data_IF_429060078786
#
_entry.id   IF_429060078786
#
_cell.length_a   1.000
_cell.length_b   1.000
_cell.length_c   1.000
_cell.angle_alpha   90.00
_cell.angle_beta   90.00
_cell.angle_gamma   90.00
#
_symmetry.space_group_name_H-M   'P 1'
#
loop_
_entity.id
_entity.type
_entity.pdbx_description
1 polymer ?
#
# COMPACT_ATOMS: atom_id res chain seq x y z
N UNK A 1 48.55 -30.44 1.41
CA UNK A 1 47.19 -30.79 2.00
C UNK A 1 46.14 -29.37 2.47
N UNK A 2 45.54 -28.68 1.97
CA UNK A 2 44.75 -27.62 2.39
C UNK A 2 43.42 -27.97 2.38
N UNK A 3 42.98 -27.38 3.85
CA UNK A 3 41.91 -27.84 4.36
C UNK A 3 40.56 -27.00 3.92
N UNK A 4 39.80 -27.37 2.66
CA UNK A 4 38.80 -25.96 2.35
C UNK A 4 37.77 -26.70 3.73
N UNK A 5 37.54 -25.65 4.19
CA UNK A 5 35.93 -25.49 5.21
C UNK A 5 35.48 -25.08 4.30
N UNK A 6 34.16 -26.22 3.80
CA UNK A 6 33.12 -25.98 2.92
C UNK A 6 32.10 -25.14 4.03
N UNK A 7 31.59 -23.66 4.29
CA UNK A 7 30.48 -22.54 4.84
C UNK A 7 29.38 -23.70 3.85
N UNK A 8 28.83 -24.71 4.37
CA UNK A 8 27.09 -24.90 4.20
C UNK A 8 26.54 -23.68 5.40
N UNK A 9 26.11 -22.79 4.20
CA UNK A 9 24.38 -22.12 4.28
C UNK A 9 23.63 -22.79 4.89
N UNK A 10 23.33 -22.87 6.07
CA UNK A 10 22.17 -23.52 6.57
C UNK A 10 20.72 -22.43 6.45
N UNK A 11 20.54 -22.51 5.12
CA UNK A 11 18.94 -21.98 5.26
C UNK A 11 18.32 -22.77 5.76
N UNK A 12 17.56 -22.31 7.20
CA UNK A 12 16.80 -22.85 8.05
C UNK A 12 15.55 -22.57 7.54
N UNK A 13 14.30 -23.57 6.74
CA UNK A 13 13.45 -23.83 6.50
C UNK A 13 12.46 -22.96 7.23
N UNK A 14 11.87 -21.97 7.04
CA UNK A 14 11.01 -21.29 7.71
C UNK A 14 9.67 -21.71 8.14
N UNK A 15 9.59 -22.46 8.74
CA UNK A 15 7.83 -23.01 8.95
C UNK A 15 6.71 -22.26 8.62
N UNK A 16 6.07 -22.42 7.34
CA UNK A 16 4.75 -21.54 7.45
C UNK A 16 3.43 -21.69 8.54
N UNK A 17 4.01 -22.52 9.72
CA UNK A 17 2.71 -22.47 10.61
C UNK A 17 3.52 -21.66 11.57
N UNK A 18 4.77 -21.55 11.90
CA UNK A 18 5.47 -20.59 13.05
C UNK A 18 5.49 -18.74 12.52
N UNK A 19 4.79 -18.85 11.13
CA UNK A 19 4.84 -17.30 10.88
C UNK A 19 3.61 -17.16 10.86
N UNK A 20 2.74 -18.09 10.63
CA UNK A 20 1.03 -17.57 10.73
C UNK A 20 0.85 -17.23 12.39
N UNK A 21 1.34 -18.10 13.36
CA UNK A 21 1.15 -18.03 14.63
C UNK A 21 1.55 -16.64 15.11
N UNK A 22 3.42 -16.30 14.58
CA UNK A 22 3.49 -14.95 14.65
C UNK A 22 2.11 -13.64 14.31
N UNK A 23 1.86 -14.33 13.21
CA UNK A 23 1.06 -12.86 12.59
C UNK A 23 -0.59 -13.16 13.29
N UNK A 24 -0.65 -14.48 13.44
CA UNK A 24 -1.74 -13.99 14.07
C UNK A 24 -1.79 -13.37 15.52
N UNK A 25 -1.01 -13.86 16.06
CA UNK A 25 -0.84 -12.84 17.58
C UNK A 25 -0.61 -11.81 17.14
N UNK A 26 -0.41 -11.15 16.57
CA UNK A 26 -0.37 -9.53 15.83
C UNK A 26 -1.53 -8.66 15.85
N UNK A 27 -2.24 -9.96 14.81
CA UNK A 27 -4.17 -9.23 14.71
C UNK A 27 -4.65 -9.12 16.04
N UNK A 28 -4.14 -10.03 16.84
CA UNK A 28 -5.21 -10.07 18.12
C UNK A 28 -4.29 -9.00 19.05
N UNK A 29 -3.26 -8.62 18.86
CA UNK A 29 -2.88 -7.79 20.12
C UNK A 29 -3.30 -6.35 19.36
N UNK A 30 -2.98 -6.55 17.79
CA UNK A 30 -3.65 -4.68 17.10
C UNK A 30 -5.38 -4.91 17.07
N UNK A 31 -5.77 -5.81 17.24
CA UNK A 31 -7.39 -6.21 16.99
C UNK A 31 -8.00 -4.55 17.15
N UNK A 32 -8.05 -3.86 18.47
CA UNK A 32 -8.54 -3.06 18.71
C UNK A 32 -8.26 -2.01 17.86
N UNK A 33 -6.70 -1.13 17.57
CA UNK A 33 -6.25 -0.62 16.61
C UNK A 33 -6.64 -0.52 15.24
N UNK A 34 -6.98 -1.92 14.47
CA UNK A 34 -7.60 -2.41 13.47
C UNK A 34 -9.06 -2.00 13.21
N UNK A 35 -9.71 -2.48 14.33
CA UNK A 35 -11.79 -1.94 14.26
C UNK A 35 -11.72 -0.50 14.42
N UNK A 36 -10.93 0.13 15.02
CA UNK A 36 -10.98 1.67 15.56
C UNK A 36 -11.48 2.83 14.28
N UNK A 37 -11.12 2.37 12.94
CA UNK A 37 -11.92 3.27 12.09
C UNK A 37 -12.42 2.26 10.44
N UNK A 38 -13.26 2.73 10.17
CA UNK A 38 -13.93 2.31 8.75
C UNK A 38 -13.34 2.61 7.64
N UNK A 39 -12.11 1.83 7.35
CA UNK A 39 -11.48 2.30 6.49
C UNK A 39 -11.89 2.25 4.54
N UNK A 40 -13.21 1.62 4.98
CA UNK A 40 -13.79 1.44 3.36
C UNK A 40 -15.19 1.92 2.83
N UNK A 41 -15.23 2.73 3.96
CA UNK A 41 -16.45 3.32 3.90
C UNK A 41 -16.68 4.67 3.30
N UNK A 42 -17.02 5.10 1.96
CA UNK A 42 -17.05 6.31 1.99
C UNK A 42 -18.18 7.55 1.72
N UNK A 43 -18.88 7.20 2.64
CA UNK A 43 -19.79 8.23 3.50
C UNK A 43 -20.66 7.44 4.48
N UNK A 44 -21.09 9.01 5.12
CA UNK A 44 -22.07 8.32 6.07
C UNK A 44 -23.28 8.36 5.69
N UNK A 45 -23.57 8.33 4.60
CA UNK A 45 -24.74 8.05 3.74
C UNK A 45 -25.03 6.66 3.61
N UNK A 46 -24.40 6.11 3.41
CA UNK A 46 -24.72 4.43 2.65
C UNK A 46 -24.75 3.48 4.05
N UNK A 47 -25.03 2.35 3.51
CA UNK A 47 -25.02 1.04 5.05
C UNK A 47 -23.18 0.85 4.96
N UNK A 48 -22.80 0.48 5.96
CA UNK A 48 -21.95 0.07 6.87
C UNK A 48 -21.39 -1.04 5.58
N UNK A 49 -20.17 -0.82 5.27
CA UNK A 49 -19.70 -1.92 4.41
C UNK A 49 -18.82 -2.48 5.37
N UNK A 50 -18.97 -4.52 4.76
CA UNK A 50 -18.03 -5.15 5.96
C UNK A 50 -16.32 -4.48 5.16
N UNK A 51 -15.90 -4.44 6.91
CA UNK A 51 -14.23 -3.83 6.49
C UNK A 51 -13.34 -4.83 6.10
N UNK A 52 -12.85 -5.07 5.11
CA UNK A 52 -11.22 -5.52 4.95
C UNK A 52 -10.37 -5.19 4.81
N UNK A 53 -9.64 -5.06 6.18
CA UNK A 53 -8.11 -4.25 6.81
C UNK A 53 -7.25 -5.30 6.44
N UNK A 54 -6.98 -6.28 6.50
CA UNK A 54 -5.82 -7.72 6.16
C UNK A 54 -5.95 -8.35 4.91
N UNK A 55 -4.27 -8.14 4.71
CA UNK A 55 -4.49 -8.90 3.66
C UNK A 55 -2.75 -9.51 3.50
N UNK A 56 -2.49 -11.01 3.14
CA UNK A 56 -1.52 -11.44 3.03
C UNK A 56 -1.01 -11.92 1.71
N UNK A 57 0.13 -11.23 1.21
CA UNK A 57 0.76 -11.73 -0.46
C UNK A 57 2.29 -11.86 0.21
N UNK A 58 2.96 -13.00 -0.68
CA UNK A 58 4.41 -12.94 -1.14
C UNK A 58 5.04 -12.11 -1.87
N UNK A 59 5.62 -10.56 -1.38
CA UNK A 59 5.99 -9.64 -2.38
C UNK A 59 7.53 -9.63 -2.98
N UNK A 60 8.25 -11.24 -2.15
CA UNK A 60 9.85 -10.56 -2.29
C UNK A 60 9.96 -11.95 -2.75
N UNK A 61 9.24 -12.71 -3.10
CA UNK A 61 9.10 -14.40 -3.84
C UNK A 61 9.96 -15.28 -3.46
N UNK A 62 9.97 -15.42 -2.14
CA UNK A 62 10.64 -16.00 -0.65
C UNK A 62 9.68 -17.40 -0.45
N UNK A 63 8.59 -17.27 -0.65
CA UNK A 63 7.71 -18.29 -0.44
C UNK A 63 6.86 -17.86 1.08
N UNK A 64 7.45 -17.28 2.03
CA UNK A 64 6.81 -16.27 3.12
C UNK A 64 6.12 -15.28 2.60
N UNK A 65 4.57 -15.26 3.12
CA UNK A 65 3.63 -14.25 2.70
C UNK A 65 3.74 -13.20 3.70
N UNK A 66 3.84 -11.91 3.36
CA UNK A 66 3.62 -10.77 4.15
C UNK A 66 2.56 -10.63 4.44
N UNK A 67 1.97 -10.05 5.44
CA UNK A 67 0.84 -9.74 6.31
C UNK A 67 0.86 -7.84 6.13
N UNK A 68 -0.27 -7.59 5.19
CA UNK A 68 -0.29 -6.02 5.61
C UNK A 68 -1.66 -5.95 6.15
N UNK A 69 -1.94 -5.04 6.78
CA UNK A 69 -3.04 -4.27 7.84
C UNK A 69 -3.09 -2.77 7.62
N UNK A 70 -4.08 -2.66 7.75
CA UNK A 70 -4.62 -0.89 8.06
C UNK A 70 -5.39 -0.81 9.59
N UNK A 71 -4.27 0.14 10.00
CA UNK A 71 -4.29 0.34 12.26
C UNK A 71 -4.16 1.94 12.61
N UNK A 72 -5.22 1.93 12.91
CA UNK A 72 -4.93 3.34 13.82
C UNK A 72 -3.55 3.86 14.49
N UNK A 73 -3.01 5.10 14.27
CA UNK A 73 -1.73 5.44 14.73
C UNK A 73 -2.12 6.23 15.81
N UNK A 74 -2.76 5.85 16.89
CA UNK A 74 -2.43 6.75 18.19
C UNK A 74 -3.57 8.04 18.51
N UNK A 75 -3.51 8.66 16.86
CA UNK A 75 -4.55 9.68 16.82
C UNK A 75 -5.90 9.33 16.10
N UNK A 76 -7.25 9.61 16.58
CA UNK A 76 -8.57 9.07 16.07
C UNK A 76 -8.96 9.30 14.62
N UNK A 77 -7.36 10.01 13.93
CA UNK A 77 -7.23 10.73 12.51
C UNK A 77 -6.90 9.78 11.38
N UNK A 78 -5.79 9.09 11.33
CA UNK A 78 -4.74 8.71 11.20
C UNK A 78 -4.81 7.09 11.14
N UNK A 79 -4.38 6.65 9.68
CA UNK A 79 -4.44 5.50 9.85
C UNK A 79 -3.01 4.81 8.90
N UNK A 80 -2.56 3.74 9.02
CA UNK A 80 -0.92 3.70 8.87
C UNK A 80 -1.22 2.28 8.40
N UNK A 81 -0.90 1.87 7.17
CA UNK A 81 -0.31 0.85 6.61
C UNK A 81 0.75 0.09 6.85
N UNK A 82 0.11 -0.77 7.46
CA UNK A 82 1.62 -1.47 8.07
C UNK A 82 1.85 -3.41 7.75
N UNK A 83 3.08 -3.53 7.04
CA UNK A 83 3.60 -4.64 6.47
C UNK A 83 4.37 -5.31 7.34
N UNK A 84 4.08 -6.51 7.57
CA UNK A 84 4.78 -7.24 8.47
C UNK A 84 5.18 -8.64 7.54
N UNK A 85 6.76 -8.35 7.86
CA UNK A 85 7.57 -10.02 7.37
C UNK A 85 7.68 -11.11 8.84
N UNK A 86 7.85 -12.21 8.17
CA UNK A 86 8.50 -13.06 9.35
C UNK A 86 9.69 -13.17 9.62
N UNK A 87 10.93 -12.89 10.70
CA UNK A 87 11.94 -12.93 10.52
C UNK A 87 12.30 -13.09 12.51
N UNK A 88 13.17 -14.03 12.40
CA UNK A 88 14.23 -14.66 13.74
C UNK A 88 13.68 -14.58 14.78
N UNK A 89 12.61 -15.68 14.19
CA UNK A 89 11.16 -15.88 15.36
C UNK A 89 10.14 -14.82 15.59
N UNK A 90 9.89 -13.67 14.97
CA UNK A 90 8.77 -12.97 15.33
C UNK A 90 8.22 -12.13 14.09
N UNK A 91 7.00 -11.85 13.97
CA UNK A 91 6.55 -10.99 12.94
C UNK A 91 7.21 -9.65 13.46
N UNK A 92 7.88 -9.50 11.72
CA UNK A 92 8.62 -7.56 12.13
C UNK A 92 7.88 -6.62 10.94
N UNK A 93 8.04 -5.38 11.51
CA UNK A 93 7.08 -4.51 10.37
C UNK A 93 8.79 -4.58 9.92
N UNK A 94 8.17 -4.05 8.24
CA UNK A 94 8.77 -3.88 6.63
C UNK A 94 9.18 -2.05 7.22
N UNK A 95 10.43 -1.81 6.90
CA UNK A 95 10.60 -0.35 6.96
C UNK A 95 10.76 0.18 5.12
N UNK A 96 9.85 1.19 5.29
CA UNK A 96 10.38 2.27 3.80
C UNK A 96 9.55 3.80 4.47
N UNK A 97 9.91 4.03 2.85
CA UNK A 97 9.84 5.72 2.79
C UNK A 97 8.80 6.00 2.24
N UNK A 98 7.74 6.96 2.36
CA UNK A 98 6.93 7.61 1.49
C UNK A 98 7.22 9.18 0.95
N UNK A 99 7.17 9.45 0.01
CA UNK A 99 7.25 10.67 -1.02
C UNK A 99 5.91 11.63 -0.67
N UNK A 100 6.01 12.92 -0.76
CA UNK A 100 4.80 13.80 -0.81
C UNK A 100 5.40 15.35 -1.62
N UNK A 101 4.60 15.83 -1.86
CA UNK A 101 4.87 17.12 -2.64
C UNK A 101 4.61 18.54 -1.79
N UNK A 102 5.54 19.03 -1.15
CA UNK A 102 5.16 20.38 -0.50
C UNK A 102 4.78 21.35 -1.41
N UNK A 103 3.52 21.70 -1.51
CA UNK A 103 2.78 22.70 -2.01
C UNK A 103 3.64 24.05 -1.94
N UNK A 104 4.08 24.17 -0.41
CA UNK A 104 4.67 25.81 -0.58
C UNK A 104 6.19 25.74 -0.87
N UNK A 105 7.03 24.68 -1.22
CA UNK A 105 7.88 25.00 -1.98
C UNK A 105 7.80 24.12 -3.46
N UNK A 106 6.98 23.57 -3.93
CA UNK A 106 7.17 22.60 -5.37
C UNK A 106 7.67 21.83 -5.04
N UNK A 107 8.60 21.09 -4.61
CA UNK A 107 9.78 20.11 -3.58
C UNK A 107 8.81 18.89 -3.50
N UNK A 108 9.83 17.67 -3.71
CA UNK A 108 9.05 16.04 -3.57
C UNK A 108 9.87 16.40 -2.67
N UNK A 109 9.41 15.75 -1.10
CA UNK A 109 9.78 15.79 -0.09
C UNK A 109 9.51 14.27 0.41
N UNK A 110 10.80 13.57 1.20
CA UNK A 110 10.46 12.42 1.57
C UNK A 110 10.47 12.13 3.23
N UNK A 111 9.76 10.93 3.73
CA UNK A 111 9.01 10.67 5.00
C UNK A 111 10.12 9.84 5.40
N UNK A 112 10.43 9.59 6.91
CA UNK A 112 11.09 7.72 7.06
C UNK A 112 9.84 6.86 7.63
N UNK A 113 9.00 7.09 7.11
CA UNK A 113 7.72 6.17 7.44
C UNK A 113 6.83 6.68 6.35
N UNK A 114 6.02 5.46 5.72
CA UNK A 114 4.52 6.06 5.76
C UNK A 114 3.54 6.39 7.08
N UNK A 115 4.61 7.00 7.94
CA UNK A 115 3.77 8.03 8.73
C UNK A 115 3.15 8.99 8.38
N UNK A 116 1.67 8.99 7.95
CA UNK A 116 0.98 10.08 7.63
C UNK A 116 0.69 9.94 6.19
N UNK A 117 -0.59 9.73 5.72
CA UNK A 117 -1.82 10.53 5.53
C UNK A 117 -2.93 9.48 4.60
N UNK A 118 -2.46 8.78 3.54
CA UNK A 118 -3.19 8.40 2.33
C UNK A 118 -4.79 7.27 2.95
N UNK A 119 -4.51 6.54 4.09
CA UNK A 119 -5.26 5.62 4.70
C UNK A 119 -7.00 6.23 5.37
N UNK A 120 -7.06 7.52 5.97
CA UNK A 120 -7.49 7.43 7.14
C UNK A 120 -8.20 9.01 6.74
N UNK A 121 -7.75 9.75 5.64
CA UNK A 121 -8.05 11.16 5.72
C UNK A 121 -9.54 11.50 4.22
N UNK A 122 -10.00 10.38 4.34
CA UNK A 122 -10.83 10.45 2.84
C UNK A 122 -9.95 10.61 1.95
N UNK A 123 -9.21 9.42 1.57
CA UNK A 123 -8.38 9.52 0.64
C UNK A 123 -8.64 7.90 0.10
N UNK A 124 -8.78 7.85 -1.24
CA UNK A 124 -8.84 6.63 -1.96
C UNK A 124 -7.14 5.93 -1.82
N UNK A 125 -6.96 4.31 -1.92
CA UNK A 125 -5.41 3.71 -1.78
C UNK A 125 -5.76 2.47 -2.35
N UNK A 126 -4.69 2.24 -2.75
CA UNK A 126 -4.12 0.58 -3.79
C UNK A 126 -3.15 0.57 -3.11
N UNK A 127 -2.61 -0.70 -2.49
CA UNK A 127 -1.41 -1.61 -2.80
C UNK A 127 -1.00 -2.85 -3.57
N UNK A 128 -0.70 -2.81 -4.81
CA UNK A 128 -0.65 -4.08 -5.42
C UNK A 128 0.87 -4.03 -6.16
N UNK A 129 0.80 -5.24 -6.59
CA UNK A 129 1.95 -5.85 -7.58
C UNK A 129 2.39 -5.53 -8.80
N UNK A 130 3.21 -5.35 -9.63
CA UNK A 130 3.27 -5.14 -11.30
C UNK A 130 2.90 -7.02 -11.98
N UNK A 131 2.69 -6.74 -12.90
CA UNK A 131 2.44 -8.30 -13.62
C UNK A 131 3.87 -9.30 -13.37
N UNK A 132 4.55 -8.34 -13.75
CA UNK A 132 6.17 -9.23 -13.63
C UNK A 132 5.96 -9.60 -12.40
N UNK A 133 5.64 -9.05 -11.20
CA UNK A 133 5.88 -9.95 -9.45
C UNK A 133 7.57 -8.97 -9.06
N UNK A 134 7.77 -7.72 -9.52
CA UNK A 134 9.28 -7.36 -9.22
C UNK A 134 8.94 -6.05 -8.81
N UNK A 135 8.09 -5.25 -8.44
CA UNK A 135 7.48 -3.83 -8.01
C UNK A 135 6.01 -3.47 -7.31
N UNK A 136 6.38 -3.67 -6.24
CA UNK A 136 5.03 -3.28 -5.05
C UNK A 136 4.73 -1.59 -5.32
N UNK A 137 3.70 -1.74 -5.27
CA UNK A 137 3.25 0.20 -5.92
C UNK A 137 2.20 0.35 -4.41
N UNK A 138 2.30 1.55 -4.32
CA UNK A 138 1.52 2.29 -3.65
C UNK A 138 0.34 3.61 -4.36
N UNK A 139 -0.69 3.05 -4.50
CA UNK A 139 -1.58 4.39 -5.02
C UNK A 139 -2.16 4.80 -3.65
N UNK A 140 -2.11 6.33 -3.60
CA UNK A 140 -2.71 6.92 -3.31
C UNK A 140 -4.10 8.31 -3.75
N UNK A 141 -4.94 8.66 -3.72
CA UNK A 141 -5.88 9.77 -4.08
C UNK A 141 -6.85 10.32 -3.49
N UNK A 142 -6.92 11.81 -3.37
CA UNK A 142 -8.12 12.21 -3.07
C UNK A 142 -8.86 13.51 -4.24
N UNK A 143 -10.19 13.71 -3.61
CA UNK A 143 -11.28 14.33 -5.00
C UNK A 143 -11.58 15.34 -3.86
N UNK A 144 -11.46 15.77 -3.71
CA UNK A 144 -11.78 17.18 -3.17
C UNK A 144 -12.04 18.54 -3.81
N UNK A 145 -11.61 19.46 -3.70
CA UNK A 145 -11.40 20.37 -4.33
C UNK A 145 -9.99 20.60 -5.58
N UNK A 146 -9.38 19.47 -5.54
CA UNK A 146 -8.38 19.17 -6.00
C UNK A 146 -8.25 16.89 -6.32
N UNK A 147 -8.27 17.28 -7.52
CA UNK A 147 -7.62 15.17 -8.30
C UNK A 147 -6.08 15.42 -7.80
N UNK A 148 -5.79 15.00 -6.72
CA UNK A 148 -4.55 14.90 -6.48
C UNK A 148 -4.09 13.07 -6.76
N UNK A 149 -3.06 13.01 -7.13
CA UNK A 149 -3.11 11.26 -7.33
C UNK A 149 -1.53 11.34 -7.33
N UNK A 150 -0.94 10.30 -6.48
CA UNK A 150 -0.13 9.64 -5.71
C UNK A 150 0.36 8.19 -6.50
N UNK A 151 1.59 7.62 -6.70
CA UNK A 151 2.22 6.47 -6.97
C UNK A 151 3.75 6.10 -6.70
N UNK A 152 3.97 5.54 -5.90
CA UNK A 152 5.13 5.02 -5.01
C UNK A 152 5.44 3.79 -5.46
N UNK A 153 6.51 3.61 -6.18
CA UNK A 153 7.37 2.17 -6.93
C UNK A 153 8.16 1.60 -5.94
N UNK A 154 8.39 0.33 -5.64
CA UNK A 154 9.32 0.30 -4.93
C UNK A 154 9.91 -1.32 -4.86
N UNK A 155 10.72 -1.45 -4.83
CA UNK A 155 11.62 -2.87 -5.19
C UNK A 155 11.39 -3.21 -3.69
N UNK A 156 11.55 -4.66 -3.66
CA UNK A 156 11.71 -5.62 -2.27
C UNK A 156 12.96 -5.97 -2.05
N UNK A 157 13.55 -5.44 -0.59
CA UNK A 157 15.22 -6.13 -0.98
C UNK A 157 15.51 -6.17 0.60
N UNK A 158 14.81 -7.55 1.18
CA UNK A 158 14.93 -7.96 2.47
C UNK A 158 13.83 -7.71 3.29
N UNK A 159 14.37 -6.92 4.37
CA UNK A 159 13.53 -6.08 5.01
C UNK A 159 12.52 -4.32 4.50
N UNK A 160 13.38 -4.57 3.79
CA UNK A 160 12.93 -3.34 3.30
C UNK A 160 12.61 -2.56 1.63
N UNK A 161 11.61 -1.63 1.77
CA UNK A 161 11.08 -1.47 0.50
C UNK A 161 12.28 -0.70 0.25
N UNK A 162 12.54 -0.07 -1.02
CA UNK A 162 13.33 0.46 -1.56
C UNK A 162 12.78 1.35 -2.47
N UNK A 163 12.90 2.77 -2.86
CA UNK A 163 11.64 3.57 -3.21
C UNK A 163 12.49 3.07 -4.40
N UNK A 164 11.82 3.49 -5.59
CA UNK A 164 12.47 3.62 -7.20
C UNK A 164 11.87 5.14 -7.52
N UNK A 165 10.43 4.82 -7.99
CA UNK A 165 9.75 5.66 -8.44
C UNK A 165 8.65 6.28 -7.77
N UNK A 166 8.21 7.91 -7.86
CA UNK A 166 7.62 8.69 -7.42
C UNK A 166 6.91 9.65 -8.31
N UNK A 167 5.75 9.26 -8.72
CA UNK A 167 4.68 10.13 -9.31
C UNK A 167 3.75 11.00 -8.73
N UNK A 168 4.13 11.97 -9.02
CA UNK A 168 2.68 13.07 -8.31
C UNK A 168 1.91 13.97 -9.35
N UNK A 169 0.44 13.79 -9.83
CA UNK A 169 -0.58 14.29 -10.10
C UNK A 169 -1.27 15.08 -9.57
N UNK A 170 -1.67 16.97 -10.04
CA UNK A 170 -2.60 17.52 -8.65
C UNK A 170 -3.27 18.43 -9.91
N UNK A 171 -4.20 18.14 -9.97
CA UNK A 171 -5.43 19.07 -10.60
C UNK A 171 -6.56 19.61 -10.72
N UNK A 172 -6.38 20.83 -10.36
CA UNK A 172 -7.86 21.95 -9.82
C UNK A 172 -8.80 20.85 -10.54
N UNK A 173 -9.99 20.69 -9.91
CA UNK A 173 -11.56 20.02 -10.62
C UNK A 173 -12.66 21.00 -11.16
N UNK A 174 -12.68 21.92 -10.04
CA UNK A 174 -13.12 23.18 -10.04
C UNK A 174 -13.10 24.61 -11.07
N UNK A 175 -11.53 24.35 -11.35
CA UNK A 175 -11.35 25.85 -12.45
C UNK A 175 -10.95 27.04 -11.60
N UNK A 176 -11.14 27.07 -10.50
CA UNK A 176 -11.10 28.36 -9.71
C UNK A 176 -9.79 28.93 -9.01
N UNK A 177 -9.22 27.94 -9.25
CA UNK A 177 -7.97 28.13 -8.96
C UNK A 177 -6.40 28.02 -9.99
N UNK A 178 -7.03 27.91 -11.31
CA UNK A 178 -5.99 28.20 -12.22
C UNK A 178 -4.94 27.39 -12.45
N UNK A 179 -3.86 27.23 -13.33
CA UNK A 179 -2.51 26.48 -13.60
C UNK A 179 -1.54 26.87 -12.53
N UNK A 180 -1.49 27.39 -11.37
CA UNK A 180 -0.71 27.54 -10.46
C UNK A 180 -0.67 26.29 -9.50
N UNK A 181 -1.77 25.93 -8.81
CA UNK A 181 -1.99 24.58 -8.15
C UNK A 181 -1.55 23.46 -9.04
N UNK A 182 -1.89 23.40 -10.28
CA UNK A 182 -1.45 22.42 -11.35
C UNK A 182 0.14 21.93 -11.59
N UNK A 183 0.08 20.43 -10.93
CA UNK A 183 1.34 20.07 -11.19
C UNK A 183 1.32 18.54 -11.52
N UNK A 184 2.88 18.26 -12.29
CA UNK A 184 2.67 17.18 -12.15
C UNK A 184 4.33 16.69 -12.08
N UNK A 185 4.61 16.19 -11.47
CA UNK A 185 6.52 15.37 -10.93
C UNK A 185 7.02 14.02 -11.30
N UNK A 186 7.94 13.52 -11.50
CA UNK A 186 8.30 12.18 -12.15
C UNK A 186 9.96 12.64 -11.04
N UNK A 187 9.92 11.39 -10.19
CA UNK A 187 10.94 11.82 -8.96
C UNK A 187 11.95 13.05 -8.89
N UNK A 188 10.82 14.16 -8.01
CA UNK A 188 10.59 15.57 -7.64
C UNK A 188 10.77 16.40 -8.99
N UNK A 189 11.16 15.92 -10.46
CA UNK A 189 11.25 16.76 -11.33
C UNK A 189 10.01 16.88 -12.44
N UNK A 190 9.76 18.11 -12.34
CA UNK A 190 8.60 18.67 -12.98
C UNK A 190 8.85 17.89 -14.37
N UNK A 191 7.41 17.56 -14.81
CA UNK A 191 6.84 17.09 -16.19
C UNK A 191 5.44 17.45 -16.87
N UNK A 192 5.34 17.54 -18.04
CA UNK A 192 4.26 18.15 -18.36
C UNK A 192 2.86 17.17 -17.76
N UNK A 193 2.06 17.46 -17.85
CA UNK A 193 0.52 16.88 -18.03
C UNK A 193 0.33 16.18 -18.54
N UNK A 194 0.42 16.02 -20.18
CA UNK A 194 0.34 14.59 -20.86
C UNK A 194 1.29 13.62 -20.51
N UNK A 195 2.55 13.77 -20.45
CA UNK A 195 3.62 12.79 -20.10
C UNK A 195 3.07 11.98 -18.87
N UNK A 196 2.43 12.82 -17.77
CA UNK A 196 2.50 12.17 -16.48
C UNK A 196 1.16 11.27 -16.55
N UNK A 197 -0.11 11.83 -17.43
CA UNK A 197 -0.55 10.72 -17.55
C UNK A 197 -0.75 9.88 -18.33
N UNK A 198 0.45 9.72 -19.13
CA UNK A 198 1.14 8.70 -20.31
C UNK A 198 1.75 7.51 -19.10
N UNK A 199 2.39 7.98 -18.11
CA UNK A 199 3.29 7.20 -17.00
C UNK A 199 1.67 6.43 -15.85
N UNK A 200 1.04 7.53 -15.72
CA UNK A 200 -0.13 7.12 -15.05
C UNK A 200 -0.52 5.92 -15.38
N UNK A 201 -0.58 6.21 -16.79
CA UNK A 201 -1.95 4.71 -17.65
C UNK A 201 -0.65 3.67 -17.73
N UNK A 202 0.39 3.54 -17.62
CA UNK A 202 1.91 2.69 -18.03
C UNK A 202 1.50 2.18 -16.82
N UNK A 203 1.35 2.67 -15.86
CA UNK A 203 1.38 2.13 -14.57
C UNK A 203 0.23 1.49 -14.12
N UNK A 204 -0.64 2.06 -14.13
CA UNK A 204 -1.91 1.20 -14.44
C UNK A 204 -2.27 0.14 -15.12
N UNK A 205 -1.85 0.32 -16.48
CA UNK A 205 -2.17 -0.89 -17.11
C UNK A 205 -1.23 -1.99 -16.83
N UNK A 206 -0.27 -1.81 -15.59
CA UNK A 206 0.92 -2.85 -15.82
C UNK A 206 0.42 -3.32 -13.80
N UNK A 207 -0.97 -3.74 -13.94
CA UNK A 207 -1.50 -4.16 -12.15
C UNK A 207 -1.52 -5.79 -12.75
N UNK A 208 -0.93 -5.91 -11.79
CA UNK A 208 -1.20 -7.87 -11.55
C UNK A 208 -1.94 -8.05 -10.20
N UNK A 209 -1.35 -7.91 -9.17
CA UNK A 209 -2.40 -9.16 -7.97
C UNK A 209 -2.36 -7.45 -7.58
N UNK A 210 -3.74 -6.76 -6.67
CA UNK A 210 -4.36 -6.48 -5.76
C UNK A 210 -4.35 -7.00 -4.69
N UNK A 211 -2.99 -5.94 -4.01
CA UNK A 211 -2.86 -6.90 -2.04
C UNK A 211 -4.06 -6.10 -1.43
N UNK A 212 -4.73 -4.82 -0.89
CA UNK A 212 -5.04 -4.13 -0.33
C UNK A 212 -5.54 -2.86 -0.59
N UNK A 213 -6.81 -1.98 -1.03
CA UNK A 213 -7.27 -1.22 -1.51
C UNK A 213 -8.58 -0.44 -0.59
N UNK A 214 -9.28 0.71 -0.95
CA UNK A 214 -10.30 1.77 -0.34
C UNK A 214 -10.47 2.21 -2.01
N UNK A 215 -11.53 2.61 -2.25
CA UNK A 215 -12.32 3.60 -3.37
C UNK A 215 -13.54 4.22 -1.97
N UNK A 216 -13.09 5.25 -1.42
CA UNK A 216 -14.10 6.10 -0.47
C UNK A 216 -14.73 7.46 -1.12
N UNK A 217 -13.67 7.61 -1.89
CA UNK A 217 -14.75 8.98 -2.29
C UNK A 217 -15.61 8.46 -3.84
N UNK A 218 -15.64 7.81 -4.40
CA UNK A 218 -16.44 6.97 -5.45
C UNK A 218 -15.79 7.47 -6.33
N UNK A 219 -14.11 7.72 -7.18
CA UNK A 219 -13.42 8.06 -7.95
C UNK A 219 -14.06 7.21 -8.86
N UNK A 220 -14.85 7.44 -10.08
CA UNK A 220 -15.39 6.89 -11.05
C UNK A 220 -14.77 5.66 -12.13
N UNK A 221 -13.88 4.88 -12.38
CA UNK A 221 -13.07 4.35 -13.06
C UNK A 221 -13.66 4.83 -14.77
N UNK A 222 -13.98 5.79 -15.05
CA UNK A 222 -14.90 6.25 -16.35
C UNK A 222 -13.73 6.95 -16.55
N UNK A 223 -12.82 7.40 -15.81
CA UNK A 223 -11.53 8.70 -16.17
C UNK A 223 -10.46 7.88 -16.60
N UNK A 224 -9.66 7.90 -17.44
CA UNK A 224 -8.30 7.10 -17.58
C UNK A 224 -7.34 7.50 -16.36
N UNK A 225 -7.91 8.28 -15.55
CA UNK A 225 -6.72 9.27 -14.59
C UNK A 225 -6.63 8.65 -13.52
N UNK A 226 -7.93 7.08 -13.16
CA UNK A 226 -8.14 6.41 -11.68
C UNK A 226 -7.80 5.66 -11.95
N UNK A 227 -7.25 4.32 -11.20
CA UNK A 227 -6.80 3.33 -10.77
C UNK A 227 -8.48 2.18 -10.85
N UNK A 228 -9.20 2.58 -10.53
CA UNK A 228 -10.50 2.13 -10.57
C UNK A 228 -11.22 1.22 -11.54
N UNK A 229 -10.45 1.53 -12.45
CA UNK A 229 -10.92 0.82 -14.40
C UNK A 229 -10.53 -0.10 -14.46
N UNK A 230 -9.28 -0.67 -13.58
CA UNK A 230 -8.36 -1.22 -13.85
C UNK A 230 -8.97 -2.83 -13.13
N UNK A 231 -9.59 -2.86 -11.84
CA UNK A 231 -10.20 -3.43 -11.10
C UNK A 231 -10.96 -3.48 -10.08
N UNK A 232 -12.10 -4.59 -9.62
CA UNK A 232 -13.39 -4.16 -8.49
C UNK A 232 -12.44 -4.34 -7.17
N UNK A 233 -12.73 -3.94 -6.13
CA UNK A 233 -12.57 -4.36 -4.46
C UNK A 233 -12.44 -5.95 -4.61
N UNK A 234 -13.22 -6.35 -5.26
CA UNK A 234 -13.52 -7.80 -5.21
C UNK A 234 -12.61 -8.83 -5.80
N UNK A 235 -11.76 -7.90 -6.03
CA UNK A 235 -10.63 -8.86 -6.84
C UNK A 235 -9.24 -8.87 -5.73
N UNK A 236 -9.32 -8.22 -5.12
CA UNK A 236 -8.02 -7.69 -3.72
C UNK A 236 -8.44 -8.66 -3.16
N UNK A 237 -6.81 -9.08 -2.30
CA UNK A 237 -6.88 -10.00 -1.39
C UNK A 237 -6.87 -10.46 -0.10
N UNK A 238 -7.92 -8.54 0.45
CA UNK A 238 -8.28 -8.39 1.33
C UNK A 238 -9.18 -9.15 2.15
N UNK A 239 -9.04 -9.22 3.02
CA UNK A 239 -10.38 -10.19 4.01
C UNK A 239 -10.74 -9.27 5.59
N UNK A 240 -11.78 -9.50 6.15
CA UNK A 240 -11.76 -9.11 7.65
C UNK A 240 -11.07 -9.90 8.78
N UNK A 241 -11.07 -9.20 9.53
CA UNK A 241 -10.43 -9.33 10.87
C UNK A 241 -10.66 -11.69 11.08
N UNK A 242 -11.91 -11.71 10.60
CA UNK A 242 -12.11 -12.87 11.57
C UNK A 242 -12.18 -14.46 10.29
N UNK A 243 -11.93 -13.59 8.80
CA UNK A 243 -11.51 -14.38 8.16
C UNK A 243 -9.77 -14.63 7.77
N UNK A 244 -8.96 -13.55 8.71
CA UNK A 244 -7.34 -13.88 8.51
C UNK A 244 -7.23 -14.31 10.03
N UNK A 245 -8.17 -14.39 10.62
CA UNK A 245 -7.44 -14.91 12.12
C UNK A 245 -8.06 -16.90 11.48
N UNK A 246 -9.02 -16.98 10.31
CA UNK A 246 -9.50 -18.13 10.01
C UNK A 246 -8.57 -18.78 8.83
N UNK A 247 -7.77 -18.10 8.45
CA UNK A 247 -7.10 -18.44 7.39
C UNK A 247 -5.92 -18.74 7.55
N UNK A 248 -5.49 -17.86 9.03
CA UNK A 248 -3.99 -18.27 9.60
C UNK A 248 -4.17 -19.72 10.15
N UNK A 249 -5.19 -19.90 11.03
CA UNK A 249 -5.43 -21.12 11.25
C UNK A 249 -5.45 -22.09 10.80
N UNK A 250 -5.89 -21.94 9.38
CA UNK A 250 -5.72 -23.56 8.11
C UNK A 250 -4.81 -23.57 8.09
N UNK A 251 -2.92 -22.30 7.87
CA UNK A 251 -1.96 -22.46 7.62
C UNK A 251 -1.66 -22.66 8.67
N UNK A 252 -1.81 -22.68 10.00
CA UNK A 252 -1.09 -23.40 11.54
C UNK A 252 -1.16 -25.05 11.64
N UNK A 253 -2.32 -25.58 11.14
CA UNK A 253 -2.68 -27.06 11.14
C UNK A 253 -2.27 -27.84 9.70
#
# INVERSE_FOLDING_TARGET
MSNGIEHKEIETEVSKADVFKAYKAKIQEKRADIEAFSWQDGSSEFEPKEQRPIAFFDINGDGIEEMFYMAVDGSEYQAELNIYTYEDGEAKNIEYSSSYVDFSTGRVMTDDALTNTPAAGGMNFAVYMSKDGKTLNMYSSSVDEFLSTYVEEYSVSGKKLINGTFLADNRDMTGQYGDMYNFSYEDGEEVSGERMQGLLRANFADIGTVIICSNMTGEDGGDDNTIWGQFSEDDALMMTIDDALAYADIQIG
#
